data_IF_389224065924
#
_entry.id   IF_389224065924
#
_cell.length_a   1.000
_cell.length_b   1.000
_cell.length_c   1.000
_cell.angle_alpha   90.00
_cell.angle_beta   90.00
_cell.angle_gamma   90.00
#
_symmetry.space_group_name_H-M   'P 1'
#
loop_
_entity.id
_entity.type
_entity.pdbx_description
1 polymer ?
2 non-polymer ?
3 non-polymer ?
4 water ?
#
# COMPACT_ATOMS: atom_id res chain seq x y z
N UNK A 19 24.44 -24.21 -2.14
CA UNK A 19 23.13 -23.56 -2.19
C UNK A 19 22.02 -24.43 -1.61
N UNK A 20 21.08 -23.83 -0.85
CA UNK A 20 19.84 -24.51 -0.46
C UNK A 20 18.83 -24.38 -1.60
N UNK A 21 17.90 -25.34 -1.66
CA UNK A 21 16.81 -25.33 -2.63
C UNK A 21 15.51 -25.17 -1.85
N UNK A 22 14.55 -24.43 -2.43
CA UNK A 22 13.21 -24.33 -1.86
C UNK A 22 12.16 -24.44 -2.97
N UNK A 23 11.38 -25.54 -2.97
CA UNK A 23 10.32 -25.79 -3.96
C UNK A 23 10.87 -25.64 -5.39
N UNK A 24 12.00 -26.30 -5.62
CA UNK A 24 12.75 -26.23 -6.87
C UNK A 24 13.89 -25.23 -6.85
N UNK A 25 13.55 -23.94 -6.61
CA UNK A 25 14.43 -22.79 -6.83
C UNK A 25 15.70 -22.77 -5.96
N UNK A 26 16.78 -22.18 -6.50
CA UNK A 26 18.01 -21.93 -5.74
C UNK A 26 17.76 -20.70 -4.85
N UNK A 27 18.21 -20.76 -3.60
CA UNK A 27 18.22 -19.58 -2.71
C UNK A 27 19.67 -19.34 -2.34
N UNK A 28 20.37 -18.53 -3.16
CA UNK A 28 21.80 -18.22 -2.97
C UNK A 28 21.91 -17.12 -1.92
N UNK A 29 21.63 -17.46 -0.66
CA UNK A 29 21.57 -16.47 0.42
C UNK A 29 22.60 -16.73 1.53
N UNK A 30 23.27 -17.90 1.52
CA UNK A 30 24.32 -18.19 2.49
C UNK A 30 25.58 -17.35 2.33
N UNK A 31 26.56 -17.43 3.27
CA UNK A 31 26.55 -18.20 4.53
C UNK A 31 25.51 -17.69 5.54
N UNK A 32 25.24 -16.37 5.55
CA UNK A 32 24.53 -15.70 6.65
C UNK A 32 23.16 -16.30 6.97
N UNK A 33 22.42 -16.76 5.96
CA UNK A 33 21.01 -17.09 6.09
C UNK A 33 20.80 -18.56 5.73
N UNK A 34 20.35 -19.38 6.71
CA UNK A 34 20.23 -20.84 6.57
C UNK A 34 18.90 -21.37 7.12
N UNK A 35 18.68 -22.71 7.00
CA UNK A 35 17.47 -23.38 7.47
C UNK A 35 16.24 -22.67 6.91
N UNK A 36 16.05 -22.76 5.58
CA UNK A 36 14.98 -22.02 4.90
C UNK A 36 13.70 -22.80 4.94
N UNK A 37 12.59 -22.16 5.34
CA UNK A 37 11.26 -22.75 5.16
C UNK A 37 10.51 -21.91 4.16
N UNK A 38 9.78 -22.56 3.26
CA UNK A 38 8.93 -21.89 2.30
C UNK A 38 7.79 -21.18 3.03
N UNK A 39 7.58 -19.91 2.67
CA UNK A 39 6.39 -19.15 3.07
C UNK A 39 5.46 -19.16 1.86
N UNK A 40 5.91 -18.52 0.78
CA UNK A 40 5.03 -18.22 -0.34
C UNK A 40 5.71 -17.95 -1.67
N UNK A 41 4.89 -17.59 -2.66
CA UNK A 41 5.34 -17.34 -4.03
C UNK A 41 4.29 -16.50 -4.75
N UNK A 42 4.75 -15.58 -5.58
CA UNK A 42 3.89 -14.81 -6.47
C UNK A 42 4.58 -14.45 -7.76
N UNK A 43 4.02 -13.44 -8.47
CA UNK A 43 4.59 -12.87 -9.70
C UNK A 43 5.91 -12.18 -9.40
N UNK A 44 5.97 -11.51 -8.23
CA UNK A 44 7.19 -10.85 -7.72
C UNK A 44 8.44 -11.81 -7.70
N UNK A 45 8.24 -13.02 -7.24
CA UNK A 45 9.34 -13.82 -6.73
C UNK A 45 8.85 -14.90 -5.82
N UNK A 46 9.74 -15.42 -4.97
CA UNK A 46 9.46 -16.42 -3.93
C UNK A 46 9.95 -15.88 -2.60
N UNK A 47 9.19 -16.16 -1.49
CA UNK A 47 9.53 -15.66 -0.18
C UNK A 47 9.72 -16.86 0.73
N UNK A 48 10.75 -16.79 1.57
CA UNK A 48 11.00 -17.80 2.58
C UNK A 48 11.23 -17.11 3.88
N UNK A 49 11.12 -17.87 4.98
CA UNK A 49 11.81 -17.52 6.21
C UNK A 49 13.17 -18.18 6.17
N UNK A 50 14.13 -17.61 6.89
CA UNK A 50 15.49 -18.11 6.94
C UNK A 50 16.02 -17.72 8.27
N UNK A 51 16.94 -18.51 8.80
CA UNK A 51 17.60 -18.22 10.05
C UNK A 51 18.77 -17.30 9.78
N UNK A 52 18.72 -16.07 10.31
CA UNK A 52 19.84 -15.15 10.27
C UNK A 52 20.83 -15.58 11.35
N UNK A 53 22.08 -15.89 10.95
CA UNK A 53 23.13 -16.37 11.87
C UNK A 53 23.87 -15.23 12.60
N UNK A 54 23.88 -14.00 12.05
CA UNK A 54 24.49 -12.82 12.70
C UNK A 54 23.58 -12.26 13.80
N UNK A 55 22.25 -12.16 13.52
CA UNK A 55 21.29 -11.63 14.49
C UNK A 55 20.53 -12.73 15.26
N UNK A 56 20.72 -14.02 14.89
CA UNK A 56 20.21 -15.18 15.64
C UNK A 56 18.64 -15.22 15.63
N UNK A 57 18.02 -14.65 14.58
CA UNK A 57 16.56 -14.57 14.43
C UNK A 57 16.14 -15.07 13.08
N UNK A 58 14.92 -15.58 12.96
CA UNK A 58 14.39 -15.89 11.66
C UNK A 58 13.93 -14.57 11.00
N UNK A 59 14.06 -14.51 9.66
CA UNK A 59 13.86 -13.31 8.82
C UNK A 59 13.15 -13.69 7.56
N UNK A 60 12.57 -12.70 6.85
CA UNK A 60 11.95 -12.93 5.58
C UNK A 60 12.98 -12.58 4.53
N UNK A 61 12.97 -13.34 3.43
CA UNK A 61 13.84 -13.08 2.28
C UNK A 61 13.04 -13.28 1.07
N UNK A 62 12.98 -12.27 0.20
CA UNK A 62 12.30 -12.44 -1.04
C UNK A 62 13.32 -12.33 -2.19
N UNK A 63 13.38 -13.41 -2.98
CA UNK A 63 14.18 -13.53 -4.17
C UNK A 63 13.42 -12.84 -5.27
N UNK A 64 13.97 -11.74 -5.77
CA UNK A 64 13.39 -11.00 -6.88
C UNK A 64 14.25 -11.33 -8.11
N UNK A 65 13.60 -11.52 -9.25
CA UNK A 65 14.27 -11.86 -10.52
C UNK A 65 13.64 -10.94 -11.55
N UNK A 66 13.93 -9.64 -11.47
CA UNK A 66 13.19 -8.69 -12.31
C UNK A 66 13.86 -8.30 -13.63
N UNK A 67 15.01 -8.87 -13.99
CA UNK A 67 15.87 -8.17 -14.93
C UNK A 67 15.41 -8.34 -16.38
N UNK A 68 14.68 -9.42 -16.70
CA UNK A 68 14.15 -9.60 -18.06
C UNK A 68 12.96 -8.67 -18.37
N UNK A 69 12.38 -7.90 -17.41
CA UNK A 69 11.37 -6.90 -17.80
C UNK A 69 11.45 -5.57 -17.10
N UNK A 70 11.32 -4.49 -17.89
CA UNK A 70 11.60 -3.14 -17.41
C UNK A 70 10.64 -2.71 -16.28
N UNK A 71 9.37 -3.17 -16.29
CA UNK A 71 8.43 -2.75 -15.22
C UNK A 71 8.77 -3.40 -13.91
N UNK A 72 9.23 -4.67 -13.94
CA UNK A 72 9.63 -5.31 -12.70
C UNK A 72 10.91 -4.69 -12.15
N UNK A 73 11.85 -4.22 -13.03
CA UNK A 73 13.03 -3.47 -12.56
C UNK A 73 12.61 -2.15 -11.91
N UNK A 74 11.62 -1.49 -12.54
CA UNK A 74 11.01 -0.23 -12.06
C UNK A 74 10.48 -0.39 -10.68
N UNK A 75 9.66 -1.43 -10.48
CA UNK A 75 8.99 -1.67 -9.21
C UNK A 75 10.03 -2.02 -8.13
N UNK A 76 10.98 -2.93 -8.46
CA UNK A 76 12.08 -3.29 -7.57
C UNK A 76 12.92 -2.08 -7.09
N UNK A 77 13.28 -1.19 -7.99
CA UNK A 77 14.16 -0.07 -7.65
C UNK A 77 13.46 0.97 -6.78
N UNK A 78 12.20 1.27 -7.08
CA UNK A 78 11.38 2.21 -6.25
C UNK A 78 11.32 1.74 -4.88
N UNK A 79 10.98 0.44 -4.70
CA UNK A 79 10.91 -0.17 -3.40
C UNK A 79 12.23 -0.03 -2.68
N UNK A 80 13.35 -0.40 -3.35
CA UNK A 80 14.63 -0.40 -2.65
C UNK A 80 14.98 1.01 -2.20
N UNK A 81 14.90 1.99 -3.13
CA UNK A 81 15.24 3.37 -2.79
C UNK A 81 14.40 3.92 -1.62
N UNK A 82 13.10 3.70 -1.68
CA UNK A 82 12.19 4.20 -0.63
C UNK A 82 12.47 3.55 0.72
N UNK A 83 12.44 2.23 0.79
CA UNK A 83 12.64 1.51 2.02
C UNK A 83 14.00 1.71 2.64
N UNK A 84 15.06 1.92 1.87
CA UNK A 84 16.34 2.24 2.47
C UNK A 84 16.38 3.65 3.08
N UNK A 85 15.60 4.61 2.54
CA UNK A 85 15.55 5.96 3.09
C UNK A 85 14.65 5.99 4.34
N UNK A 86 13.57 5.21 4.35
CA UNK A 86 12.60 5.31 5.43
C UNK A 86 13.02 4.52 6.62
N UNK A 87 12.68 5.04 7.81
CA UNK A 87 12.88 4.34 9.05
C UNK A 87 11.71 4.64 9.94
N UNK A 88 10.82 3.67 10.11
CA UNK A 88 9.62 3.88 10.87
C UNK A 88 9.06 2.56 11.38
N UNK A 89 8.55 2.55 12.65
CA UNK A 89 8.03 1.33 13.28
C UNK A 89 6.91 0.67 12.51
N UNK A 90 6.07 1.46 11.78
CA UNK A 90 4.93 0.92 11.04
C UNK A 90 5.17 0.75 9.55
N UNK A 91 6.47 0.72 9.15
CA UNK A 91 6.90 0.49 7.79
C UNK A 91 7.97 -0.59 7.78
N UNK A 92 7.76 -1.62 6.92
CA UNK A 92 8.73 -2.70 6.83
C UNK A 92 10.11 -2.10 6.39
N UNK A 93 11.17 -2.57 7.00
CA UNK A 93 12.49 -2.04 6.64
C UNK A 93 13.17 -3.00 5.66
N UNK A 94 14.33 -2.62 5.17
CA UNK A 94 15.24 -3.60 4.56
C UNK A 94 16.44 -3.79 5.47
N UNK A 95 16.70 -5.02 5.90
CA UNK A 95 17.80 -5.34 6.79
C UNK A 95 19.09 -5.63 6.04
N UNK A 96 18.96 -6.23 4.86
CA UNK A 96 20.11 -6.68 4.08
C UNK A 96 19.62 -6.90 2.62
N UNK A 97 20.56 -6.80 1.67
CA UNK A 97 20.31 -7.09 0.28
C UNK A 97 21.47 -7.96 -0.16
N UNK A 98 21.17 -9.13 -0.74
CA UNK A 98 22.14 -10.05 -1.26
C UNK A 98 22.05 -10.08 -2.80
N UNK A 99 23.18 -9.95 -3.42
CA UNK A 99 23.27 -10.13 -4.86
C UNK A 99 24.67 -10.47 -5.23
N UNK A 100 24.90 -10.83 -6.52
CA UNK A 100 26.23 -11.20 -7.01
C UNK A 100 27.22 -10.00 -6.94
N UNK A 101 28.53 -10.23 -6.85
CA UNK A 101 29.46 -9.08 -6.78
C UNK A 101 29.61 -8.20 -8.04
N UNK A 102 29.11 -8.64 -9.20
CA UNK A 102 29.29 -7.91 -10.47
C UNK A 102 27.94 -7.86 -11.15
N UNK A 103 27.73 -6.86 -12.04
CA UNK A 103 26.45 -6.71 -12.75
C UNK A 103 26.21 -7.95 -13.64
N UNK A 104 27.25 -8.39 -14.29
CA UNK A 104 27.26 -9.56 -15.18
C UNK A 104 26.71 -10.81 -14.50
N UNK A 105 27.13 -11.05 -13.26
CA UNK A 105 26.74 -12.24 -12.52
C UNK A 105 25.43 -12.09 -11.78
N UNK A 106 24.89 -10.84 -11.69
CA UNK A 106 23.71 -10.55 -10.93
C UNK A 106 22.48 -10.90 -11.74
N UNK A 107 21.83 -12.04 -11.42
CA UNK A 107 20.56 -12.51 -12.06
C UNK A 107 19.34 -12.30 -11.14
N UNK A 108 19.59 -12.15 -9.84
CA UNK A 108 18.56 -12.08 -8.82
C UNK A 108 19.00 -11.05 -7.77
N UNK A 109 18.07 -10.52 -7.03
CA UNK A 109 18.35 -9.74 -5.82
C UNK A 109 17.51 -10.37 -4.73
N UNK A 110 18.09 -10.54 -3.54
CA UNK A 110 17.36 -11.05 -2.41
C UNK A 110 17.25 -9.93 -1.40
N UNK A 111 16.02 -9.60 -0.99
CA UNK A 111 15.79 -8.51 -0.03
C UNK A 111 15.45 -9.15 1.28
N UNK A 112 16.21 -8.85 2.31
CA UNK A 112 16.04 -9.42 3.64
C UNK A 112 15.25 -8.42 4.47
N UNK A 113 14.17 -8.88 5.11
CA UNK A 113 13.31 -8.05 5.92
C UNK A 113 12.88 -8.76 7.17
N UNK A 114 12.37 -7.98 8.17
CA UNK A 114 11.89 -8.58 9.42
C UNK A 114 10.78 -9.56 9.06
N UNK A 115 10.76 -10.73 9.71
CA UNK A 115 9.76 -11.73 9.41
C UNK A 115 8.52 -11.40 10.22
N UNK A 116 7.38 -11.30 9.56
CA UNK A 116 6.09 -11.05 10.23
C UNK A 116 5.27 -12.33 10.19
N UNK A 117 4.39 -12.50 11.16
CA UNK A 117 3.66 -13.78 11.32
C UNK A 117 2.54 -13.95 10.31
N UNK A 118 1.88 -12.84 9.93
CA UNK A 118 0.73 -12.92 9.09
C UNK A 118 0.47 -11.54 8.46
N UNK A 119 -0.67 -11.41 7.80
CA UNK A 119 -1.06 -10.13 7.22
C UNK A 119 -2.53 -9.90 7.44
N UNK A 120 -3.03 -8.68 7.20
CA UNK A 120 -4.43 -8.37 7.49
C UNK A 120 -5.43 -9.12 6.57
N UNK A 121 -5.05 -9.47 5.33
CA UNK A 121 -5.90 -10.25 4.43
C UNK A 121 -6.21 -11.63 5.07
N UNK A 122 -5.14 -12.33 5.49
CA UNK A 122 -5.26 -13.65 6.15
C UNK A 122 -6.01 -13.55 7.45
N UNK A 123 -5.75 -12.50 8.23
CA UNK A 123 -6.42 -12.35 9.52
C UNK A 123 -7.93 -12.10 9.27
N UNK A 124 -8.27 -11.29 8.29
CA UNK A 124 -9.67 -10.96 8.03
C UNK A 124 -10.43 -12.17 7.46
N UNK A 125 -9.74 -13.07 6.76
CA UNK A 125 -10.44 -14.23 6.26
C UNK A 125 -10.87 -15.22 7.39
N UNK A 126 -10.14 -15.19 8.56
CA UNK A 126 -10.27 -16.15 9.63
C UNK A 126 -10.69 -15.62 11.02
N UNK A 127 -10.60 -14.33 11.30
CA UNK A 127 -10.76 -13.79 12.63
C UNK A 127 -11.74 -12.63 12.66
N UNK A 128 -12.64 -12.66 13.62
CA UNK A 128 -13.44 -11.46 13.99
C UNK A 128 -12.50 -10.51 14.71
N UNK A 129 -12.50 -9.23 14.34
CA UNK A 129 -11.67 -8.25 15.05
C UNK A 129 -12.51 -7.50 16.08
N UNK A 130 -12.02 -7.35 17.32
CA UNK A 130 -12.72 -6.51 18.30
C UNK A 130 -12.63 -5.06 17.85
N UNK A 131 -13.55 -4.21 18.32
CA UNK A 131 -13.41 -2.77 18.09
C UNK A 131 -12.03 -2.26 18.56
N UNK A 132 -11.48 -2.77 19.70
CA UNK A 132 -10.16 -2.31 20.12
C UNK A 132 -9.05 -2.67 19.13
N UNK A 133 -9.16 -3.83 18.52
CA UNK A 133 -8.17 -4.25 17.48
C UNK A 133 -8.31 -3.39 16.27
N UNK A 134 -9.53 -3.10 15.84
CA UNK A 134 -9.75 -2.24 14.64
C UNK A 134 -9.14 -0.87 14.85
N UNK A 135 -9.36 -0.34 16.01
CA UNK A 135 -8.85 0.97 16.40
C UNK A 135 -7.31 0.99 16.40
N UNK A 136 -6.67 -0.01 16.99
CA UNK A 136 -5.23 -0.09 17.05
C UNK A 136 -4.62 -0.33 15.64
N UNK A 137 -5.21 -1.21 14.83
CA UNK A 137 -4.72 -1.40 13.46
C UNK A 137 -4.86 -0.11 12.68
N UNK A 138 -6.02 0.54 12.78
CA UNK A 138 -6.22 1.79 11.99
C UNK A 138 -5.20 2.85 12.40
N UNK A 139 -5.00 2.98 13.71
CA UNK A 139 -3.99 3.93 14.25
C UNK A 139 -2.62 3.66 13.63
N UNK A 140 -2.19 2.42 13.66
CA UNK A 140 -0.88 2.06 13.10
C UNK A 140 -0.78 2.31 11.63
N UNK A 141 -1.82 2.02 10.86
CA UNK A 141 -1.81 2.28 9.42
C UNK A 141 -1.62 3.76 9.20
N UNK A 142 -2.41 4.58 9.90
CA UNK A 142 -2.37 6.02 9.68
C UNK A 142 -1.02 6.63 10.15
N UNK A 143 -0.44 6.04 11.20
CA UNK A 143 0.80 6.56 11.78
C UNK A 143 1.93 6.33 10.73
N UNK A 144 1.98 5.11 10.20
CA UNK A 144 2.86 4.80 9.08
C UNK A 144 2.64 5.68 7.87
N UNK A 145 1.39 5.83 7.50
CA UNK A 145 1.06 6.70 6.36
C UNK A 145 1.37 8.15 6.55
N UNK A 146 1.26 8.68 7.75
CA UNK A 146 1.72 10.06 8.03
C UNK A 146 3.17 10.22 7.63
N UNK A 147 3.99 9.24 8.04
CA UNK A 147 5.40 9.29 7.69
C UNK A 147 5.60 9.25 6.17
N UNK A 148 4.96 8.32 5.51
CA UNK A 148 5.12 8.13 4.06
C UNK A 148 4.75 9.45 3.35
N UNK A 149 3.57 9.98 3.65
CA UNK A 149 3.07 11.23 3.05
C UNK A 149 3.95 12.44 3.42
N UNK A 150 4.51 12.46 4.62
CA UNK A 150 5.43 13.54 5.02
C UNK A 150 6.74 13.53 4.16
N UNK A 151 7.07 12.37 3.55
CA UNK A 151 8.21 12.22 2.64
C UNK A 151 7.83 12.54 1.20
N UNK A 152 6.59 13.05 0.99
CA UNK A 152 6.05 13.37 -0.34
C UNK A 152 5.91 12.13 -1.24
N UNK A 153 5.73 10.97 -0.61
CA UNK A 153 5.56 9.66 -1.26
C UNK A 153 4.11 9.21 -1.10
N UNK A 154 3.58 8.58 -2.12
CA UNK A 154 2.30 7.89 -2.15
C UNK A 154 2.56 6.38 -2.22
N UNK A 155 1.86 5.59 -1.41
CA UNK A 155 2.04 4.15 -1.46
C UNK A 155 1.38 3.58 -2.72
N UNK A 156 0.10 3.94 -2.94
CA UNK A 156 -0.69 3.63 -4.11
C UNK A 156 -1.18 2.18 -4.22
N UNK A 157 -0.90 1.29 -3.27
CA UNK A 157 -1.50 -0.03 -3.34
C UNK A 157 -1.77 -0.54 -1.92
N UNK A 158 -2.37 0.32 -1.08
CA UNK A 158 -2.72 -0.09 0.28
C UNK A 158 -3.90 -1.06 0.21
N UNK A 159 -3.77 -2.20 0.89
CA UNK A 159 -4.79 -3.24 0.92
C UNK A 159 -4.40 -4.19 2.04
N UNK A 160 -5.33 -5.01 2.52
CA UNK A 160 -5.01 -5.91 3.65
C UNK A 160 -3.76 -6.75 3.46
N UNK A 161 -3.50 -7.31 2.28
CA UNK A 161 -2.32 -8.20 2.15
C UNK A 161 -0.97 -7.42 2.24
N UNK A 162 -0.99 -6.08 2.10
CA UNK A 162 0.18 -5.23 2.27
C UNK A 162 0.32 -4.67 3.69
N UNK A 163 -0.45 -5.21 4.64
CA UNK A 163 -0.31 -4.81 6.03
C UNK A 163 0.08 -6.04 6.80
N UNK A 164 1.33 -6.07 7.17
CA UNK A 164 1.89 -7.25 7.89
C UNK A 164 1.68 -7.10 9.40
N UNK A 165 1.50 -8.23 10.10
CA UNK A 165 1.22 -8.26 11.51
C UNK A 165 2.03 -9.31 12.21
N UNK A 166 2.44 -9.01 13.42
CA UNK A 166 3.16 -9.99 14.27
C UNK A 166 2.24 -10.53 15.35
N UNK A 167 2.74 -11.36 16.31
CA UNK A 167 1.85 -12.08 17.21
C UNK A 167 1.25 -11.12 18.22
N UNK A 168 1.84 -9.95 18.39
CA UNK A 168 1.33 -8.96 19.33
C UNK A 168 0.60 -7.87 18.58
N UNK A 169 0.22 -8.12 17.33
CA UNK A 169 -0.62 -7.17 16.59
C UNK A 169 0.11 -5.85 16.21
N UNK A 170 1.45 -5.84 16.24
CA UNK A 170 2.18 -4.72 15.66
C UNK A 170 2.04 -4.84 14.13
N UNK A 171 1.86 -3.71 13.49
CA UNK A 171 1.53 -3.63 12.09
C UNK A 171 2.60 -2.89 11.30
N UNK A 172 2.94 -3.41 10.11
CA UNK A 172 3.92 -2.77 9.25
C UNK A 172 3.42 -2.77 7.79
N UNK A 173 3.48 -1.59 7.14
CA UNK A 173 3.11 -1.44 5.76
C UNK A 173 4.23 -1.99 4.88
N UNK A 174 3.87 -2.79 3.87
CA UNK A 174 4.84 -3.30 2.92
C UNK A 174 4.41 -3.06 1.48
N UNK A 175 5.30 -3.44 0.55
CA UNK A 175 5.15 -3.44 -0.88
C UNK A 175 5.07 -2.06 -1.44
N UNK A 176 6.23 -1.43 -1.68
CA UNK A 176 6.30 -0.10 -2.27
C UNK A 176 6.61 -0.10 -3.74
N UNK A 177 6.31 -1.19 -4.42
CA UNK A 177 6.56 -1.33 -5.86
C UNK A 177 5.76 -0.39 -6.74
N UNK A 178 4.60 0.08 -6.29
CA UNK A 178 3.78 1.03 -7.05
C UNK A 178 3.87 2.43 -6.51
N UNK A 179 4.76 2.67 -5.55
CA UNK A 179 4.86 3.98 -4.93
C UNK A 179 5.41 5.03 -5.85
N UNK A 180 4.99 6.28 -5.66
CA UNK A 180 5.45 7.38 -6.51
C UNK A 180 5.64 8.62 -5.62
N UNK A 181 6.49 9.54 -6.03
CA UNK A 181 6.48 10.85 -5.42
C UNK A 181 5.21 11.54 -5.81
N UNK A 182 4.58 12.25 -4.87
CA UNK A 182 3.34 12.96 -5.13
C UNK A 182 3.50 13.99 -6.21
N UNK A 183 2.49 14.15 -7.07
CA UNK A 183 2.59 15.10 -8.16
C UNK A 183 1.20 15.64 -8.49
N UNK A 184 0.62 16.39 -7.53
CA UNK A 184 -0.76 16.87 -7.71
C UNK A 184 -1.03 17.81 -8.87
N UNK A 185 -0.03 18.53 -9.41
CA UNK A 185 -0.25 19.39 -10.56
C UNK A 185 -0.40 18.62 -11.89
N UNK A 186 0.00 17.34 -11.93
CA UNK A 186 -0.11 16.47 -13.11
C UNK A 186 -1.05 15.28 -12.81
N UNK A 187 -2.03 15.45 -11.91
CA UNK A 187 -2.93 14.36 -11.56
C UNK A 187 -4.06 14.13 -12.60
N UNK A 188 -4.39 15.11 -13.45
CA UNK A 188 -5.58 15.01 -14.29
C UNK A 188 -5.35 14.10 -15.49
N UNK A 189 -6.39 13.34 -15.82
CA UNK A 189 -6.40 12.50 -17.01
C UNK A 189 -7.84 12.33 -17.48
N UNK A 190 -8.03 11.61 -18.60
CA UNK A 190 -9.35 11.37 -19.12
C UNK A 190 -10.15 10.30 -18.39
N UNK A 191 -11.35 10.09 -18.88
CA UNK A 191 -12.30 9.12 -18.41
C UNK A 191 -11.85 7.70 -18.79
N UNK A 192 -11.92 6.81 -17.85
CA UNK A 192 -11.64 5.37 -18.03
C UNK A 192 -10.15 5.15 -18.44
N UNK A 193 -9.22 5.86 -17.79
CA UNK A 193 -7.80 5.71 -18.05
C UNK A 193 -7.35 4.51 -17.33
N UNK A 194 -6.56 3.64 -17.95
CA UNK A 194 -6.17 2.37 -17.31
C UNK A 194 -5.31 2.61 -16.06
N UNK A 195 -5.38 1.70 -15.09
CA UNK A 195 -4.74 1.93 -13.81
C UNK A 195 -4.19 0.62 -13.27
N UNK A 196 -3.05 0.67 -12.55
CA UNK A 196 -2.31 -0.54 -12.16
C UNK A 196 -2.73 -1.09 -10.77
N UNK A 197 -3.03 -0.21 -9.83
CA UNK A 197 -3.19 -0.66 -8.45
C UNK A 197 -4.48 -1.47 -8.25
N UNK A 198 -4.55 -2.23 -7.17
CA UNK A 198 -5.61 -3.21 -6.86
C UNK A 198 -7.02 -2.62 -6.93
N UNK A 199 -7.89 -3.25 -7.74
CA UNK A 199 -9.16 -2.62 -8.12
C UNK A 199 -10.04 -2.24 -6.94
N UNK A 200 -10.22 -3.14 -5.99
CA UNK A 200 -11.21 -2.94 -4.92
C UNK A 200 -10.86 -1.75 -4.02
N UNK A 201 -9.62 -1.29 -4.07
CA UNK A 201 -9.16 -0.22 -3.14
C UNK A 201 -8.94 1.07 -3.90
N UNK A 202 -9.35 1.14 -5.18
CA UNK A 202 -9.23 2.36 -6.04
C UNK A 202 -10.30 3.42 -5.76
N UNK A 203 -9.86 4.67 -5.55
CA UNK A 203 -10.71 5.82 -5.28
C UNK A 203 -11.56 6.06 -6.54
N UNK A 204 -12.77 6.61 -6.37
CA UNK A 204 -13.67 6.79 -7.54
C UNK A 204 -13.05 7.63 -8.66
N UNK A 205 -12.31 8.66 -8.27
CA UNK A 205 -11.68 9.58 -9.24
C UNK A 205 -10.70 8.89 -10.20
N UNK A 206 -10.11 7.71 -9.83
CA UNK A 206 -9.23 6.94 -10.74
C UNK A 206 -9.95 6.64 -12.06
N UNK A 207 -11.24 6.30 -11.95
CA UNK A 207 -12.04 5.91 -13.08
C UNK A 207 -12.56 7.11 -13.86
N UNK A 208 -12.51 8.31 -13.26
CA UNK A 208 -13.09 9.53 -13.80
C UNK A 208 -12.08 10.48 -14.38
N UNK A 209 -11.05 10.87 -13.59
CA UNK A 209 -10.16 11.95 -14.02
C UNK A 209 -8.80 12.02 -13.32
N UNK A 210 -8.32 10.96 -12.68
CA UNK A 210 -7.15 11.02 -11.80
C UNK A 210 -6.15 9.91 -12.12
N UNK A 211 -4.87 10.29 -12.14
CA UNK A 211 -3.74 9.34 -12.28
C UNK A 211 -3.28 8.75 -10.96
N UNK A 212 -3.89 9.10 -9.84
CA UNK A 212 -3.44 8.61 -8.54
C UNK A 212 -2.14 9.20 -8.07
N UNK A 213 -1.92 10.47 -8.37
CA UNK A 213 -0.70 11.20 -8.00
C UNK A 213 -0.91 12.14 -6.83
N UNK A 214 -2.02 12.00 -6.04
CA UNK A 214 -2.21 12.81 -4.84
C UNK A 214 -2.43 11.91 -3.63
N UNK A 215 -2.13 12.48 -2.46
CA UNK A 215 -2.19 11.76 -1.18
C UNK A 215 -3.58 11.22 -0.88
N UNK A 216 -4.61 11.92 -1.37
CA UNK A 216 -6.01 11.48 -1.21
C UNK A 216 -6.28 10.04 -1.76
N UNK A 217 -5.44 9.53 -2.67
CA UNK A 217 -5.66 8.20 -3.24
C UNK A 217 -5.42 7.12 -2.14
N UNK A 218 -4.43 7.36 -1.31
CA UNK A 218 -4.12 6.48 -0.23
C UNK A 218 -5.17 6.52 0.89
N UNK A 219 -5.70 7.70 1.21
CA UNK A 219 -6.71 7.78 2.24
C UNK A 219 -7.95 6.98 1.83
N UNK A 220 -8.35 7.03 0.54
CA UNK A 220 -9.50 6.22 0.09
C UNK A 220 -9.23 4.75 0.41
N UNK A 221 -8.01 4.26 0.06
CA UNK A 221 -7.70 2.86 0.30
C UNK A 221 -7.78 2.51 1.75
N UNK A 222 -7.28 3.38 2.61
CA UNK A 222 -7.40 3.15 4.06
C UNK A 222 -8.86 3.10 4.51
N UNK A 223 -9.72 4.00 3.99
CA UNK A 223 -11.16 3.93 4.21
C UNK A 223 -11.71 2.58 3.88
N UNK A 224 -11.36 2.01 2.69
CA UNK A 224 -11.80 0.67 2.27
C UNK A 224 -11.36 -0.42 3.25
N UNK A 225 -10.14 -0.28 3.76
CA UNK A 225 -9.56 -1.21 4.71
C UNK A 225 -10.32 -1.13 6.02
N UNK A 226 -10.61 0.07 6.49
CA UNK A 226 -11.36 0.22 7.75
C UNK A 226 -12.74 -0.44 7.58
N UNK A 227 -13.43 -0.16 6.47
CA UNK A 227 -14.72 -0.85 6.20
C UNK A 227 -14.58 -2.37 6.23
N UNK A 228 -13.51 -2.91 5.63
CA UNK A 228 -13.31 -4.34 5.57
C UNK A 228 -13.02 -4.91 6.96
N UNK A 229 -12.35 -4.15 7.85
CA UNK A 229 -12.11 -4.56 9.23
C UNK A 229 -13.40 -4.65 10.01
N UNK A 230 -14.38 -3.76 9.71
CA UNK A 230 -15.63 -3.74 10.44
C UNK A 230 -16.48 -4.98 10.12
N UNK A 231 -16.39 -5.51 8.89
CA UNK A 231 -17.28 -6.60 8.46
C UNK A 231 -16.60 -7.86 7.95
N UNK A 232 -15.25 -7.87 7.84
CA UNK A 232 -14.46 -8.95 7.22
C UNK A 232 -14.76 -9.15 5.75
N UNK A 233 -15.44 -8.22 5.07
CA UNK A 233 -15.74 -8.38 3.65
C UNK A 233 -15.32 -7.08 2.95
N UNK A 234 -14.74 -7.15 1.73
CA UNK A 234 -14.43 -5.89 1.02
C UNK A 234 -15.70 -5.11 0.78
N UNK A 235 -15.63 -3.83 0.99
CA UNK A 235 -16.80 -2.95 0.85
C UNK A 235 -17.22 -2.77 -0.62
N UNK A 236 -16.25 -2.69 -1.53
CA UNK A 236 -16.51 -2.39 -2.94
C UNK A 236 -15.81 -3.44 -3.84
N UNK A 237 -16.29 -4.68 -3.85
CA UNK A 237 -15.58 -5.69 -4.62
C UNK A 237 -15.98 -5.68 -6.11
N UNK A 238 -15.56 -4.66 -6.85
CA UNK A 238 -15.90 -4.58 -8.28
C UNK A 238 -15.27 -5.73 -9.05
N UNK A 239 -15.96 -6.23 -10.07
CA UNK A 239 -15.45 -7.34 -10.89
C UNK A 239 -14.70 -6.87 -12.12
N UNK A 240 -14.76 -5.61 -12.44
CA UNK A 240 -14.02 -5.10 -13.58
C UNK A 240 -13.98 -3.57 -13.46
N UNK A 241 -13.20 -2.93 -14.33
CA UNK A 241 -12.79 -1.53 -14.19
C UNK A 241 -13.94 -0.63 -13.84
N UNK A 242 -14.99 -0.52 -14.69
CA UNK A 242 -16.06 0.47 -14.40
C UNK A 242 -17.01 -0.03 -13.31
N UNK A 243 -17.13 -1.35 -13.12
CA UNK A 243 -18.00 -1.91 -12.06
C UNK A 243 -17.52 -1.44 -10.67
N UNK A 244 -16.23 -1.16 -10.55
CA UNK A 244 -15.67 -0.64 -9.29
C UNK A 244 -16.34 0.68 -8.96
N UNK A 245 -16.48 1.57 -9.96
CA UNK A 245 -17.09 2.89 -9.71
C UNK A 245 -18.55 2.73 -9.31
N UNK A 246 -19.25 1.81 -9.93
CA UNK A 246 -20.67 1.72 -9.62
C UNK A 246 -20.93 0.98 -8.26
N UNK A 247 -20.03 0.05 -7.83
CA UNK A 247 -20.05 -0.38 -6.42
C UNK A 247 -19.94 0.87 -5.45
N UNK A 248 -19.04 1.79 -5.74
CA UNK A 248 -18.80 2.98 -4.91
C UNK A 248 -20.05 3.82 -4.91
N UNK A 249 -20.59 4.08 -6.10
CA UNK A 249 -21.77 4.89 -6.18
C UNK A 249 -23.01 4.22 -5.60
N UNK A 250 -23.07 2.89 -5.63
CA UNK A 250 -24.16 2.19 -4.96
C UNK A 250 -24.23 2.40 -3.46
N UNK A 251 -23.09 2.70 -2.80
CA UNK A 251 -23.12 2.99 -1.35
C UNK A 251 -23.16 4.53 -1.07
N UNK A 252 -22.27 5.26 -1.71
CA UNK A 252 -22.20 6.72 -1.53
C UNK A 252 -23.40 7.47 -2.08
N UNK A 253 -24.06 6.89 -3.07
CA UNK A 253 -25.12 7.54 -3.80
C UNK A 253 -24.61 8.51 -4.84
N UNK A 254 -25.52 9.13 -5.58
CA UNK A 254 -25.16 10.06 -6.64
C UNK A 254 -24.35 11.23 -6.10
N UNK A 255 -23.27 11.62 -6.78
CA UNK A 255 -22.55 12.83 -6.37
C UNK A 255 -23.39 14.10 -6.51
N UNK A 256 -23.12 15.02 -5.59
CA UNK A 256 -23.73 16.34 -5.57
C UNK A 256 -23.34 17.15 -6.76
N UNK A 257 -24.13 18.17 -7.03
CA UNK A 257 -23.88 19.11 -8.14
C UNK A 257 -22.50 19.69 -8.01
N UNK A 258 -22.15 20.13 -6.80
CA UNK A 258 -20.85 20.71 -6.48
C UNK A 258 -19.74 19.77 -6.83
N UNK A 259 -19.83 18.51 -6.39
CA UNK A 259 -18.78 17.53 -6.65
C UNK A 259 -18.71 17.14 -8.13
N UNK A 260 -19.88 17.14 -8.79
CA UNK A 260 -19.92 16.95 -10.24
C UNK A 260 -19.26 18.09 -10.96
N UNK A 261 -19.44 19.34 -10.50
CA UNK A 261 -18.88 20.48 -11.22
C UNK A 261 -17.35 20.57 -11.11
N UNK A 262 -16.72 19.84 -10.17
CA UNK A 262 -15.27 19.71 -10.11
C UNK A 262 -14.72 18.74 -11.20
N UNK A 263 -15.57 17.91 -11.82
CA UNK A 263 -15.12 17.00 -12.87
C UNK A 263 -15.37 17.73 -14.19
N UNK A 264 -14.33 18.35 -14.72
CA UNK A 264 -14.51 19.22 -15.85
C UNK A 264 -14.56 18.40 -17.15
N UNK A 265 -13.90 17.24 -17.17
CA UNK A 265 -13.91 16.40 -18.36
C UNK A 265 -15.34 15.95 -18.69
N UNK A 266 -15.80 16.22 -19.90
CA UNK A 266 -17.17 15.96 -20.31
C UNK A 266 -17.55 14.50 -20.34
N UNK A 267 -16.66 13.61 -20.83
CA UNK A 267 -17.00 12.19 -20.84
C UNK A 267 -17.28 11.71 -19.43
N UNK A 268 -16.46 12.09 -18.47
CA UNK A 268 -16.64 11.60 -17.11
C UNK A 268 -17.90 12.21 -16.47
N UNK A 269 -18.03 13.54 -16.64
CA UNK A 269 -19.20 14.20 -16.10
C UNK A 269 -20.54 13.66 -16.68
N UNK A 270 -20.62 13.52 -18.01
CA UNK A 270 -21.83 13.06 -18.69
C UNK A 270 -22.11 11.59 -18.35
N UNK A 271 -21.07 10.80 -18.08
CA UNK A 271 -21.34 9.43 -17.61
C UNK A 271 -22.09 9.50 -16.28
N UNK A 272 -21.59 10.25 -15.35
CA UNK A 272 -22.28 10.38 -14.10
C UNK A 272 -23.65 10.95 -14.19
N UNK A 273 -23.85 11.96 -15.02
CA UNK A 273 -25.16 12.52 -15.23
C UNK A 273 -26.17 11.51 -15.84
N UNK A 274 -25.68 10.50 -16.56
CA UNK A 274 -26.52 9.52 -17.20
C UNK A 274 -27.10 8.49 -16.26
N UNK A 275 -26.59 8.39 -15.06
CA UNK A 275 -26.98 7.32 -14.12
C UNK A 275 -28.28 7.75 -13.42
N UNK A 276 -29.18 6.79 -13.14
CA UNK A 276 -30.32 7.10 -12.27
C UNK A 276 -29.87 7.61 -10.91
N UNK A 277 -30.65 8.52 -10.32
CA UNK A 277 -30.39 8.98 -8.95
C UNK A 277 -30.31 7.81 -8.00
N UNK A 278 -29.30 7.78 -7.15
CA UNK A 278 -29.09 6.75 -6.12
C UNK A 278 -28.91 7.49 -4.81
N UNK A 279 -29.62 7.00 -3.75
CA UNK A 279 -29.48 7.52 -2.39
C UNK A 279 -28.30 6.83 -1.70
N UNK A 280 -27.68 7.56 -0.82
CA UNK A 280 -26.64 7.07 0.12
C UNK A 280 -27.16 5.91 0.96
N UNK A 281 -26.36 4.87 1.15
CA UNK A 281 -26.68 3.78 2.06
C UNK A 281 -26.01 4.20 3.36
N UNK A 282 -26.77 4.39 4.46
CA UNK A 282 -26.14 4.86 5.71
C UNK A 282 -25.13 3.89 6.22
N UNK A 283 -24.02 4.40 6.72
CA UNK A 283 -22.97 3.53 7.27
C UNK A 283 -23.48 2.65 8.38
N UNK A 284 -24.37 3.19 9.24
CA UNK A 284 -24.86 2.43 10.40
C UNK A 284 -25.81 1.25 10.00
N UNK A 285 -26.30 1.21 8.78
CA UNK A 285 -27.03 0.05 8.24
C UNK A 285 -26.13 -0.97 7.61
N UNK A 286 -25.02 -0.52 6.96
CA UNK A 286 -24.00 -1.45 6.52
C UNK A 286 -23.25 -2.08 7.66
N UNK A 287 -23.06 -1.33 8.75
CA UNK A 287 -22.18 -1.73 9.85
C UNK A 287 -22.95 -1.48 11.16
N UNK A 288 -24.02 -2.28 11.39
CA UNK A 288 -24.85 -2.08 12.60
C UNK A 288 -24.13 -2.26 13.95
N UNK A 289 -23.04 -3.01 14.01
CA UNK A 289 -22.32 -3.22 15.30
C UNK A 289 -21.09 -2.30 15.49
N UNK A 290 -20.83 -1.42 14.52
CA UNK A 290 -19.65 -0.56 14.53
C UNK A 290 -19.77 0.58 15.53
N UNK A 291 -18.62 0.99 16.09
CA UNK A 291 -18.52 2.16 16.92
C UNK A 291 -18.93 3.39 16.09
N UNK A 292 -19.76 4.25 16.63
CA UNK A 292 -20.24 5.43 15.86
C UNK A 292 -19.10 6.39 15.45
N UNK A 293 -18.08 6.51 16.31
CA UNK A 293 -16.94 7.35 15.97
C UNK A 293 -16.16 6.71 14.83
N UNK A 294 -16.01 5.35 14.82
CA UNK A 294 -15.41 4.68 13.63
C UNK A 294 -16.15 5.03 12.33
N UNK A 295 -17.51 5.07 12.36
CA UNK A 295 -18.29 5.33 11.18
C UNK A 295 -18.19 6.76 10.76
N UNK A 296 -17.99 7.70 11.68
CA UNK A 296 -17.84 9.10 11.31
C UNK A 296 -16.49 9.25 10.55
N UNK A 297 -15.42 8.64 11.06
CA UNK A 297 -14.08 8.68 10.36
C UNK A 297 -14.12 7.97 9.02
N UNK A 298 -14.82 6.79 8.93
CA UNK A 298 -15.02 6.10 7.67
C UNK A 298 -15.65 7.02 6.63
N UNK A 299 -16.66 7.73 7.03
CA UNK A 299 -17.42 8.63 6.13
C UNK A 299 -16.48 9.68 5.54
N UNK A 300 -15.58 10.19 6.38
CA UNK A 300 -14.68 11.26 5.97
C UNK A 300 -13.53 10.73 5.10
N UNK A 301 -13.13 9.48 5.27
CA UNK A 301 -12.15 8.84 4.40
C UNK A 301 -12.76 8.43 3.08
N UNK A 302 -14.01 7.97 3.11
CA UNK A 302 -14.70 7.55 1.89
C UNK A 302 -15.58 8.67 1.33
N UNK A 303 -15.03 9.88 1.27
CA UNK A 303 -15.65 11.00 0.60
C UNK A 303 -15.38 10.95 -0.88
N UNK A 304 -16.44 11.16 -1.70
CA UNK A 304 -16.33 11.12 -3.16
C UNK A 304 -15.32 12.14 -3.71
N UNK A 305 -15.46 13.39 -3.27
CA UNK A 305 -14.59 14.45 -3.74
C UNK A 305 -13.24 14.37 -3.03
N UNK A 306 -12.16 14.11 -3.77
CA UNK A 306 -10.85 13.95 -3.12
C UNK A 306 -10.37 15.20 -2.45
N UNK A 307 -10.81 16.38 -2.89
CA UNK A 307 -10.45 17.62 -2.22
C UNK A 307 -11.07 17.74 -0.84
N UNK A 308 -12.23 17.15 -0.61
CA UNK A 308 -12.95 17.20 0.67
C UNK A 308 -12.57 16.04 1.59
N UNK A 309 -11.89 15.04 1.06
CA UNK A 309 -11.48 13.85 1.78
C UNK A 309 -10.54 14.23 2.91
N UNK A 310 -10.71 13.62 4.06
CA UNK A 310 -9.82 13.86 5.19
C UNK A 310 -8.35 13.52 4.82
N UNK A 311 -7.38 14.29 5.37
CA UNK A 311 -5.95 14.02 5.22
C UNK A 311 -5.46 13.18 6.39
N UNK A 312 -4.28 12.61 6.23
CA UNK A 312 -3.76 11.65 7.21
C UNK A 312 -3.62 12.22 8.57
N UNK A 313 -3.08 13.46 8.68
CA UNK A 313 -2.92 14.03 10.03
C UNK A 313 -4.26 14.39 10.71
N UNK A 314 -5.27 14.82 9.93
CA UNK A 314 -6.61 14.98 10.44
C UNK A 314 -7.27 13.72 10.91
N UNK A 315 -7.10 12.64 10.16
CA UNK A 315 -7.60 11.31 10.54
C UNK A 315 -7.01 10.89 11.88
N UNK A 316 -5.69 11.08 12.08
CA UNK A 316 -5.07 10.70 13.36
C UNK A 316 -5.68 11.45 14.55
N UNK A 317 -6.09 12.74 14.30
CA UNK A 317 -6.67 13.62 15.31
C UNK A 317 -8.20 13.39 15.51
N UNK A 318 -8.76 12.42 14.82
CA UNK A 318 -10.19 12.15 14.90
C UNK A 318 -10.54 11.53 16.22
N UNK A 319 -11.71 11.90 16.81
CA UNK A 319 -12.12 11.30 18.09
C UNK A 319 -12.03 9.76 18.18
N UNK A 320 -12.26 9.02 17.08
CA UNK A 320 -12.16 7.56 17.17
C UNK A 320 -10.79 7.08 17.69
N UNK A 321 -9.72 7.82 17.35
CA UNK A 321 -8.32 7.48 17.67
C UNK A 321 -7.78 8.18 18.90
N UNK A 322 -8.65 8.84 19.69
CA UNK A 322 -8.22 9.67 20.85
C UNK A 322 -7.37 8.91 21.86
N UNK A 323 -7.60 7.59 22.00
CA UNK A 323 -6.83 6.83 22.98
C UNK A 323 -5.34 6.71 22.61
N UNK A 324 -5.03 6.83 21.31
CA UNK A 324 -3.70 6.64 20.76
C UNK A 324 -3.05 7.95 20.33
N UNK A 325 -3.84 8.92 19.93
CA UNK A 325 -3.29 10.10 19.24
C UNK A 325 -2.25 10.82 20.06
N UNK A 326 -1.10 10.99 19.48
CA UNK A 326 -0.04 11.71 20.15
C UNK A 326 0.91 12.21 19.06
N UNK A 327 0.73 13.44 18.55
CA UNK A 327 1.53 13.85 17.40
C UNK A 327 3.03 13.92 17.67
N UNK A 328 3.45 14.10 18.93
CA UNK A 328 4.87 14.03 19.29
C UNK A 328 5.44 12.64 19.10
N UNK A 329 4.59 11.62 19.06
CA UNK A 329 5.04 10.23 18.85
C UNK A 329 4.54 9.66 17.52
N UNK A 330 4.38 10.55 16.52
CA UNK A 330 3.90 10.18 15.18
C UNK A 330 4.87 10.89 14.26
N UNK A 331 6.05 10.29 14.12
CA UNK A 331 7.16 11.00 13.44
C UNK A 331 6.98 11.22 11.96
N UNK A 332 7.70 12.22 11.47
CA UNK A 332 7.77 12.52 10.06
C UNK A 332 9.16 12.25 9.54
N UNK A 333 9.25 12.19 8.23
CA UNK A 333 10.49 11.94 7.53
C UNK A 333 11.40 13.18 7.64
N UNK A 334 12.66 12.93 7.79
CA UNK A 334 13.68 13.97 7.85
C UNK A 334 13.94 14.47 6.47
N UNK A 335 14.00 13.53 5.49
CA UNK A 335 14.42 13.74 4.11
C UNK A 335 13.32 13.32 3.11
N UNK A 336 12.31 14.18 2.87
CA UNK A 336 11.36 13.88 1.79
C UNK A 336 12.01 13.73 0.42
N UNK A 337 11.39 12.95 -0.42
CA UNK A 337 11.76 12.85 -1.83
C UNK A 337 11.38 14.10 -2.58
N UNK A 338 12.36 14.72 -3.23
CA UNK A 338 12.13 15.78 -4.23
C UNK A 338 11.94 15.12 -5.61
N UNK A 339 12.71 14.02 -5.89
CA UNK A 339 12.56 13.13 -7.07
C UNK A 339 11.10 12.93 -7.48
N UNK A 343 13.19 6.34 -12.74
CA UNK A 343 12.60 7.18 -13.79
C UNK A 343 11.81 6.33 -14.80
N UNK A 344 10.73 6.90 -15.34
CA UNK A 344 9.73 6.15 -16.10
C UNK A 344 10.22 5.70 -17.49
N UNK A 345 11.24 6.38 -18.03
CA UNK A 345 11.72 6.14 -19.40
C UNK A 345 12.82 5.07 -19.48
N UNK A 346 13.38 4.62 -18.33
CA UNK A 346 14.72 4.01 -18.39
C UNK A 346 14.67 2.57 -18.89
N UNK A 347 15.62 2.16 -19.74
CA UNK A 347 15.67 0.76 -20.18
C UNK A 347 16.00 -0.18 -19.03
N UNK A 348 15.45 -1.40 -19.04
CA UNK A 348 15.78 -2.45 -18.04
C UNK A 348 17.30 -2.64 -17.80
N UNK A 349 18.16 -2.40 -18.83
CA UNK A 349 19.63 -2.51 -18.68
C UNK A 349 20.18 -1.39 -17.78
N UNK A 350 19.76 -0.15 -18.03
CA UNK A 350 20.04 0.96 -17.11
C UNK A 350 19.45 0.76 -15.68
N UNK A 351 18.23 0.20 -15.51
CA UNK A 351 17.65 0.05 -14.16
C UNK A 351 18.40 -1.05 -13.36
N UNK A 352 18.83 -2.13 -14.02
CA UNK A 352 19.77 -3.08 -13.38
C UNK A 352 20.98 -2.37 -12.77
N UNK A 353 21.56 -1.40 -13.52
CA UNK A 353 22.74 -0.65 -13.07
C UNK A 353 22.44 0.13 -11.83
N UNK A 354 21.32 0.86 -11.84
CA UNK A 354 20.84 1.58 -10.66
C UNK A 354 20.57 0.65 -9.48
N UNK A 355 19.97 -0.51 -9.72
CA UNK A 355 19.73 -1.52 -8.66
C UNK A 355 21.07 -2.02 -8.10
N UNK A 356 22.00 -2.35 -8.96
CA UNK A 356 23.37 -2.68 -8.55
C UNK A 356 23.99 -1.60 -7.63
N UNK A 357 23.95 -0.35 -8.06
CA UNK A 357 24.48 0.77 -7.26
C UNK A 357 23.79 0.96 -5.91
N UNK A 358 22.46 0.87 -5.89
CA UNK A 358 21.62 1.11 -4.73
C UNK A 358 21.87 0.02 -3.69
N UNK A 359 22.35 -1.18 -4.13
CA UNK A 359 22.51 -2.30 -3.22
C UNK A 359 23.96 -2.49 -2.76
N UNK A 360 24.91 -1.64 -3.24
CA UNK A 360 26.32 -1.78 -2.99
C UNK A 360 26.70 -1.65 -1.52
N UNK A 361 25.91 -0.93 -0.71
CA UNK A 361 26.21 -0.71 0.72
C UNK A 361 26.21 -2.02 1.55
N UNK A 362 25.53 -3.05 1.05
CA UNK A 362 25.36 -4.33 1.75
C UNK A 362 26.39 -5.35 1.38
N UNK A 363 27.27 -5.03 0.43
CA UNK A 363 28.33 -5.97 0.05
C UNK A 363 29.45 -6.00 1.08
N UNK A 364 30.12 -7.17 1.22
CA UNK A 364 31.44 -7.21 1.89
C UNK A 364 32.39 -6.15 1.32
N UNK A 365 32.65 -5.12 2.12
CA UNK A 365 33.47 -3.97 1.70
C UNK A 365 33.26 -2.74 2.57
X LIG B 1 -8.89 -3.46 -14.34
X LIG B 1 -10.02 -2.96 -13.46
X LIG B 1 -9.30 -3.52 -15.75
X LIG B 1 -8.60 -4.86 -13.93
X LIG B 1 -7.67 -2.61 -14.19
X LIG C 1 -14.74 -14.45 10.10
X LIG C 1 -15.72 -15.28 9.40
X LIG C 1 -15.42 -13.37 10.83
X LIG C 1 -13.99 -15.30 11.04
X LIG C 1 -13.83 -13.89 9.10
X LIG D 1 3.88 0.06 -13.07
X LIG D 1 3.02 -0.99 -13.58
X LIG D 1 3.07 1.19 -12.58
X LIG D 1 4.71 -0.47 -11.98
X LIG D 1 4.74 0.53 -14.16
X LIG E 1 -4.20 -9.56 -2.89
X LIG E 1 -4.87 -8.48 -3.69
X LIG E 1 -4.85 -9.70 -1.60
X LIG E 1 -2.76 -9.29 -2.73
X LIG E 1 -4.33 -10.86 -3.60
X LIG F 1 5.79 -6.71 -5.54
X LIG F 1 7.06 -7.44 -3.57
X LIG F 1 5.69 -7.57 -2.87
X LIG F 1 5.38 -9.81 -1.66
X LIG F 1 5.66 -10.20 -0.24
X LIG F 1 5.85 -11.54 1.75
X LIG F 1 6.27 -10.43 2.51
X LIG F 1 6.37 -9.20 1.84
X LIG F 1 6.07 -9.08 0.48
X LIG F 1 6.13 -7.92 -0.45
X LIG F 1 6.61 -10.61 3.94
X LIG F 1 4.15 -14.80 6.52
X LIG F 1 2.94 -15.53 6.00
X LIG F 1 1.80 -13.56 5.45
X LIG F 1 2.95 -12.70 5.93
X LIG F 1 7.80 -10.26 5.97
X LIG F 1 7.62 -9.96 4.63
X LIG F 1 9.03 -5.40 -4.30
X LIG F 1 7.07 -6.88 -4.82
X LIG F 1 8.09 -7.82 -3.01
X LIG F 1 5.76 -8.39 -1.67
X LIG F 1 5.54 -11.41 0.41
X LIG F 1 6.48 -6.77 -0.22
X LIG F 1 5.85 -11.52 4.57
X LIG F 1 6.10 -11.75 5.87
X LIG F 1 5.35 -12.67 6.48
X LIG F 1 4.27 -13.45 5.85
X LIG F 1 1.74 -14.78 6.21
X LIG F 1 7.04 -11.15 6.62
X LIG F 1 8.66 -8.79 3.89
X LIG F 1 8.32 -6.25 -5.36
X LIG F 1 9.28 -7.35 -5.82
X LIG F 1 8.07 -5.33 -6.56
X LIG F 1 5.19 -7.62 -5.55
X LIG F 1 5.91 -6.50 -6.61
X LIG F 1 5.17 -5.92 -5.13
X LIG F 1 5.36 -6.58 -2.60
X LIG F 1 4.92 -8.02 -3.49
X LIG F 1 4.33 -9.93 -1.91
X LIG F 1 5.95 -10.40 -2.37
X LIG F 1 5.74 -12.51 2.23
X LIG F 1 6.72 -8.30 2.36
X LIG F 1 5.05 -15.38 6.34
X LIG F 1 4.09 -14.73 7.61
X LIG F 1 3.05 -15.82 4.95
X LIG F 1 2.76 -16.45 6.56
X LIG F 1 0.85 -13.10 5.64
X LIG F 1 1.85 -13.75 4.38
X LIG F 1 2.76 -12.38 6.95
X LIG F 1 2.98 -11.76 5.35
X LIG F 1 8.58 -9.77 6.56
X LIG F 1 8.31 -4.80 -3.75
X LIG F 1 9.74 -4.71 -4.73
X LIG F 1 9.62 -5.96 -3.57
X LIG F 1 5.21 -12.29 -0.15
X LIG F 1 5.69 -13.04 7.36
X LIG F 1 4.51 -13.64 4.81
X LIG F 1 9.01 -7.74 -6.80
X LIG F 1 9.32 -8.20 -5.16
X LIG F 1 10.29 -6.97 -5.91
X LIG F 1 7.29 -4.59 -6.37
X LIG F 1 7.81 -5.85 -7.48
X LIG F 1 8.95 -4.76 -6.82
#
# INVERSE_FOLDING_TARGET
MAHHHHHHMAAAAAAGAGPEMVRGQVFDVGPRYTNLSYIGEGAYGMVCSAYDNVNKVRVAIKKISPFEHQTYCQRTLREIKILLRFRHENIIGINDIIRAPTIEQMKDVYIVQDLMETDLYKLLKTQHLSNDHICYFLYQILRGLKYIHSANVLHRDLKPSNLLLNTTCDLKICDFGLARVADPDHDHTGFLTEYVATRWYRAPEIMLNSKGYTKSIDIWSVGCILAEMLSNRPIFPGKHYLDQLNHILGILGSPSQEDLNCIINLKARNYLLSLPHKNKVPWNRLFPNADSKALDLLDKMLTFNPHKRIEVEQALAHPYLEQYYDPSDEPIAEAPFKFDMELDDLPKEKLKELIFEETARFQPGYRS
SO4 S O1 O2 O3 O4
SO4 S O1 O2 O3 O4
SO4 S O1 O2 O3 O4
SO4 S O1 O2 O3 O4
ERW C1 C3 C5 C7 C8 C10 C11 C12 C13 C14 C16 C21 C22 C24 C25 C27 C28 C31 N2 O4 N6 C9 O15 N17 C18 N19 C20 O23 N26 CL2 C30 C32 C33 H36 H35 H34 H37 H38 H39 H40 H42 H43 H46 H47 H48 H49 H51 H50 H52 H53 H54 H57 H56 H55 H41 H44 H45 H59 H58 H60 H61 H63 H62
#
